data_IF_755403721595
#
_entry.id   IF_755403721595
#
_cell.length_a   1.000
_cell.length_b   1.000
_cell.length_c   1.000
_cell.angle_alpha   90.00
_cell.angle_beta   90.00
_cell.angle_gamma   90.00
#
_symmetry.space_group_name_H-M   'P 1'
#
loop_
_entity.id
_entity.type
_entity.pdbx_description
1 polymer ?
#
# COMPACT_ATOMS: atom_id res chain seq x y z
N UNK A 1 -3.04 3.72 11.30
CA UNK A 1 -2.04 3.52 12.19
C UNK A 1 -2.60 3.88 13.73
N UNK A 2 -1.53 2.90 14.72
CA UNK A 2 -1.97 3.66 16.35
C UNK A 2 -0.89 4.95 16.13
N UNK A 3 -1.18 5.77 16.87
CA UNK A 3 -0.63 7.11 17.33
C UNK A 3 1.05 6.80 17.36
N UNK A 4 1.69 5.63 17.96
CA UNK A 4 3.05 5.73 18.42
C UNK A 4 3.46 4.87 16.91
N UNK A 5 3.29 4.31 16.44
CA UNK A 5 3.62 3.94 14.79
C UNK A 5 3.78 5.24 13.96
N UNK A 6 2.36 6.51 14.22
CA UNK A 6 3.15 7.28 13.33
C UNK A 6 3.75 7.84 13.56
N UNK A 7 4.51 8.57 14.83
CA UNK A 7 5.37 8.93 15.42
C UNK A 7 7.26 8.32 15.06
N UNK A 8 6.81 7.48 15.22
CA UNK A 8 8.07 6.52 14.62
C UNK A 8 8.50 6.55 13.61
N UNK A 9 7.43 6.57 12.22
CA UNK A 9 7.63 6.66 10.84
C UNK A 9 7.93 8.24 10.87
N UNK A 10 7.69 9.18 11.31
CA UNK A 10 7.34 10.75 10.94
C UNK A 10 9.10 10.65 11.62
N UNK A 11 9.58 10.32 12.68
CA UNK A 11 10.92 10.59 13.60
C UNK A 11 11.80 9.89 12.23
N UNK A 12 11.83 8.77 11.83
CA UNK A 12 13.00 8.14 10.38
C UNK A 12 12.50 8.71 9.40
N UNK A 13 11.54 9.24 9.37
CA UNK A 13 11.46 10.00 7.92
C UNK A 13 12.00 11.54 7.39
N UNK A 14 12.07 11.94 9.35
CA UNK A 14 12.86 12.90 9.51
C UNK A 14 14.53 12.73 9.51
N UNK A 15 14.95 11.62 9.94
CA UNK A 15 16.35 11.15 9.63
C UNK A 15 17.38 10.38 8.47
N UNK A 16 16.62 10.59 7.37
CA UNK A 16 16.97 10.10 6.16
C UNK A 16 16.75 8.64 5.54
N UNK A 17 16.30 8.11 6.91
CA UNK A 17 16.56 6.34 6.85
C UNK A 17 15.42 5.65 6.34
N UNK A 18 14.13 6.58 5.75
CA UNK A 18 13.05 6.09 5.63
C UNK A 18 12.47 7.65 4.88
N UNK A 19 11.20 7.01 3.42
CA UNK A 19 10.89 8.27 2.54
C UNK A 19 9.78 7.80 2.25
N UNK A 20 9.30 8.48 2.94
CA UNK A 20 7.15 8.22 2.83
C UNK A 20 6.93 9.09 1.75
N UNK A 21 6.15 8.75 0.86
CA UNK A 21 5.48 9.08 -0.54
C UNK A 21 4.13 9.23 -0.13
N UNK A 22 3.68 9.91 0.04
CA UNK A 22 1.94 10.51 0.28
C UNK A 22 1.30 10.73 -1.11
N UNK A 23 -0.23 10.64 -1.63
CA UNK A 23 -0.47 10.40 -2.91
C UNK A 23 0.36 9.81 -4.26
N UNK A 24 0.36 8.88 -4.13
CA UNK A 24 1.76 7.97 -4.66
C UNK A 24 0.92 6.65 -5.75
N UNK A 25 1.57 6.42 -6.83
CA UNK A 25 1.01 4.71 -6.88
C UNK A 25 1.88 4.31 -8.09
N UNK A 26 2.46 3.11 -7.71
CA UNK A 26 3.59 2.71 -8.15
C UNK A 26 2.81 1.90 -9.25
N UNK A 27 3.62 2.02 -10.36
CA UNK A 27 2.97 2.13 -11.88
C UNK A 27 3.75 0.32 -12.85
N UNK A 28 5.23 0.31 -12.20
CA UNK A 28 5.79 -0.61 -12.43
C UNK A 28 7.08 -0.87 -11.82
N UNK A 29 6.98 -2.25 -11.29
CA UNK A 29 8.12 -3.11 -10.73
C UNK A 29 9.06 -3.83 -11.75
N UNK A 30 9.79 -3.71 -11.93
CA UNK A 30 11.12 -4.18 -12.90
C UNK A 30 12.08 -4.80 -11.78
N UNK A 31 12.77 -5.47 -12.35
CA UNK A 31 13.97 -6.55 -11.85
C UNK A 31 15.16 -5.70 -11.07
N UNK A 32 15.02 -4.48 -11.00
CA UNK A 32 16.24 -3.43 -10.74
C UNK A 32 15.81 -2.64 -10.11
N UNK A 33 14.66 -1.96 -10.98
CA UNK A 33 14.02 -0.75 -10.61
C UNK A 33 12.13 -0.70 -10.68
N UNK A 34 11.74 0.54 -9.60
CA UNK A 34 10.31 0.69 -9.34
C UNK A 34 9.78 1.95 -9.85
N UNK A 35 9.04 2.18 -10.71
CA UNK A 35 8.46 3.30 -11.42
C UNK A 35 7.00 3.57 -10.21
N UNK A 36 7.22 4.90 -9.38
CA UNK A 36 6.18 5.73 -9.10
C UNK A 36 6.10 6.93 -9.80
N UNK A 37 4.11 6.78 -9.58
CA UNK A 37 3.58 8.14 -9.97
C UNK A 37 3.06 8.87 -8.96
N UNK A 38 3.55 9.89 -8.83
CA UNK A 38 2.41 10.84 -8.06
C UNK A 38 2.53 12.26 -8.79
N UNK A 39 2.99 13.98 -9.01
CA UNK A 39 2.69 15.01 -10.06
C UNK A 39 3.03 13.86 -11.28
N UNK A 40 4.73 13.56 -11.30
CA UNK A 40 5.23 12.87 -12.49
C UNK A 40 5.66 11.38 -11.86
N UNK A 41 5.89 10.47 -13.09
CA UNK A 41 6.40 9.65 -13.09
C UNK A 41 8.04 9.48 -12.66
N UNK A 42 8.47 8.90 -11.86
CA UNK A 42 9.96 8.49 -10.96
C UNK A 42 10.34 7.02 -10.85
N UNK A 43 11.52 6.86 -11.16
CA UNK A 43 11.74 5.35 -11.03
C UNK A 43 13.08 5.72 -10.29
N UNK A 44 12.86 4.41 -9.20
CA UNK A 44 13.92 4.22 -8.21
C UNK A 44 14.46 2.86 -8.49
N UNK A 45 16.25 3.13 -8.15
CA UNK A 45 16.74 1.52 -8.22
C UNK A 45 16.06 1.10 -7.18
N UNK A 46 16.02 -0.10 -7.20
CA UNK A 46 15.50 -1.18 -6.12
C UNK A 46 15.68 -2.21 -6.08
N UNK A 47 15.95 -3.17 -5.13
CA UNK A 47 16.53 -4.70 -5.31
C UNK A 47 15.32 -5.59 -4.59
N UNK A 48 14.38 -5.40 -3.43
CA UNK A 48 13.30 -5.85 -3.35
C UNK A 48 12.34 -5.16 -3.34
N UNK A 49 11.03 -5.97 -3.78
CA UNK A 49 9.52 -4.69 -3.14
C UNK A 49 8.63 -5.99 -2.38
N UNK A 50 8.51 -4.97 -0.97
CA UNK A 50 7.39 -5.56 0.04
C UNK A 50 6.12 -5.14 -0.10
N UNK A 51 5.01 -6.26 -0.84
CA UNK A 51 3.35 -5.29 -0.71
C UNK A 51 2.66 -5.95 0.20
N UNK A 52 2.19 -4.76 0.45
CA UNK A 52 1.58 -4.66 2.04
C UNK A 52 -0.13 -4.38 1.53
N UNK A 53 -0.90 -4.39 0.27
CA UNK A 53 -1.90 -4.04 -0.17
C UNK A 53 -2.93 -4.82 1.05
N UNK A 54 -2.84 -5.61 1.52
CA UNK A 54 -3.85 -6.58 2.41
C UNK A 54 -4.58 -7.73 1.47
N UNK A 55 -5.19 -8.31 2.01
CA UNK A 55 -5.61 -9.52 1.68
C UNK A 55 -7.18 -9.53 0.98
N UNK A 56 -7.40 -10.30 -0.51
CA UNK A 56 -8.67 -9.92 -0.96
C UNK A 56 -9.94 -11.18 -0.15
N UNK A 57 -11.25 -10.71 0.10
CA UNK A 57 -11.85 -11.44 0.80
C UNK A 57 -12.24 -12.65 -0.32
N UNK A 58 -12.56 -13.90 -0.31
CA UNK A 58 -12.65 -14.84 -1.27
C UNK A 58 -14.39 -14.57 -1.63
N UNK A 59 -15.09 -13.69 -2.14
CA UNK A 59 -16.21 -13.41 -1.95
C UNK A 59 -16.81 -14.62 -2.76
N UNK A 60 -16.53 -15.04 -3.81
CA UNK A 60 -16.72 -15.98 -5.49
C UNK A 60 -16.94 -17.29 -3.87
N UNK A 61 -15.73 -18.02 -3.29
CA UNK A 61 -15.85 -19.18 -2.63
C UNK A 61 -17.14 -18.77 -1.77
N UNK A 62 -17.16 -17.60 -0.49
CA UNK A 62 -18.33 -17.67 -0.05
C UNK A 62 -19.66 -17.73 -0.58
N UNK A 63 -19.86 -16.82 -1.97
CA UNK A 63 -21.42 -17.16 -2.69
C UNK A 63 -21.66 -18.28 -3.06
N UNK A 64 -20.81 -19.36 -3.46
CA UNK A 64 -20.86 -20.98 -3.79
C UNK A 64 -21.24 -21.57 -2.67
N UNK A 65 -21.32 -21.32 -1.78
CA UNK A 65 -21.60 -22.12 0.02
C UNK A 65 -22.33 -21.59 0.35
N UNK A 66 -23.44 -20.52 -0.60
CA UNK A 66 -24.24 -19.71 -0.02
C UNK A 66 -24.02 -18.99 1.05
N UNK A 67 -23.11 -18.47 1.12
CA UNK A 67 -22.78 -16.58 2.42
C UNK A 67 -22.93 -15.80 1.62
N UNK A 68 -24.23 -14.76 2.29
CA UNK A 68 -24.48 -13.56 1.50
C UNK A 68 -23.67 -12.51 1.96
N UNK A 69 -23.36 -11.66 1.30
CA UNK A 69 -21.85 -10.97 1.48
C UNK A 69 -22.38 -9.27 1.16
N UNK A 70 -22.17 -8.66 2.34
CA UNK A 70 -22.56 -7.15 2.23
C UNK A 70 -21.51 -6.25 2.22
N UNK A 71 -21.28 -5.01 1.28
CA UNK A 71 -20.48 -4.33 1.32
C UNK A 71 -21.19 -2.97 1.82
N UNK A 72 -20.40 -3.10 3.20
CA UNK A 72 -20.87 -1.87 3.98
C UNK A 72 -19.33 -0.50 3.66
N UNK A 73 -20.36 0.44 3.03
CA UNK A 73 -19.53 1.71 3.47
C UNK A 73 -19.83 2.30 4.67
N UNK A 74 -19.18 2.64 5.56
CA UNK A 74 -19.16 3.46 6.68
C UNK A 74 -19.73 4.72 6.42
N UNK A 75 -20.68 4.92 7.13
CA UNK A 75 -21.56 6.23 6.89
C UNK A 75 -20.29 7.47 7.80
N UNK A 76 -20.65 8.75 7.40
CA UNK A 76 -19.54 9.41 8.00
C UNK A 76 -19.63 9.68 9.78
#
# INVERSE_FOLDING_TARGET
AKQKNRQWIDKLNCTEHLQVLFSSQVTMIEKERVTIRQQKEISYPNQAVIICAGGILPTGLLKSIGVTVDTKYGDE
#
